data_IF_192724104601
#
_entry.id   IF_192724104601
#
_cell.length_a   1.000
_cell.length_b   1.000
_cell.length_c   1.000
_cell.angle_alpha   90.00
_cell.angle_beta   90.00
_cell.angle_gamma   90.00
#
_symmetry.space_group_name_H-M   'P 1'
#
loop_
_entity.id
_entity.type
_entity.pdbx_description
1 polymer ?
#
# COMPACT_ATOMS: atom_id res chain seq x y z
N UNK A 1 -5.60 5.85 1.91
CA UNK A 1 -5.79 4.58 2.41
C UNK A 1 -5.25 5.10 4.01
N UNK A 2 -5.87 4.77 5.41
CA UNK A 2 -5.27 5.56 6.72
C UNK A 2 -4.46 4.34 7.38
N UNK A 3 -3.06 4.52 7.26
CA UNK A 3 -2.31 3.47 7.84
C UNK A 3 -2.62 3.20 8.83
N UNK A 4 -3.03 3.37 10.18
CA UNK A 4 -3.15 3.44 11.45
C UNK A 4 -4.77 2.32 11.66
N UNK A 5 -5.65 2.78 10.33
CA UNK A 5 -6.49 1.78 10.76
C UNK A 5 -6.38 0.51 9.75
N UNK A 6 -5.17 0.43 8.78
CA UNK A 6 -4.40 -0.87 8.16
C UNK A 6 -4.35 -1.66 9.34
N UNK A 7 -3.13 -0.95 9.66
CA UNK A 7 -3.05 -1.63 11.64
C UNK A 7 -4.07 -2.64 11.99
N UNK A 8 -5.41 -1.50 12.56
CA UNK A 8 -6.38 -2.17 13.35
C UNK A 8 -6.50 -3.15 13.07
N UNK A 9 -7.06 -3.02 11.60
CA UNK A 9 -8.18 -4.37 10.48
C UNK A 9 -7.00 -5.33 10.92
N UNK A 10 -5.50 -5.24 10.44
CA UNK A 10 -4.82 -6.82 10.39
C UNK A 10 -4.77 -7.30 11.82
N UNK A 11 -5.30 -6.73 13.07
CA UNK A 11 -4.57 -7.26 14.42
C UNK A 11 -5.97 -8.00 14.67
N UNK A 12 -7.35 -7.11 14.35
CA UNK A 12 -8.35 -7.77 14.37
C UNK A 12 -8.75 -8.87 13.69
N UNK A 13 -8.19 -9.23 12.37
CA UNK A 13 -8.40 -10.02 11.32
C UNK A 13 -7.14 -11.67 12.12
N UNK A 14 -6.09 -11.23 12.72
CA UNK A 14 -5.18 -12.09 13.66
C UNK A 14 -6.01 -12.45 14.79
N UNK A 15 -6.73 -11.74 15.44
CA UNK A 15 -7.47 -12.25 17.02
C UNK A 15 -8.48 -12.66 16.55
N UNK A 16 -9.69 -12.45 15.90
CA UNK A 16 -10.54 -13.81 14.63
C UNK A 16 -9.90 -14.66 14.12
N UNK A 17 -8.59 -15.51 14.36
CA UNK A 17 -7.66 -16.42 13.64
C UNK A 17 -8.07 -16.36 12.49
N UNK A 18 -8.41 -15.35 11.57
CA UNK A 18 -8.01 -15.25 10.19
C UNK A 18 -6.93 -15.04 10.29
N UNK A 19 -6.12 -15.91 8.78
CA UNK A 19 -4.66 -15.07 8.08
C UNK A 19 -4.66 -14.24 7.12
N UNK A 20 -4.62 -12.70 7.67
CA UNK A 20 -4.30 -11.57 6.32
C UNK A 20 -2.91 -12.01 6.00
N UNK A 21 -3.34 -12.03 4.46
CA UNK A 21 -2.11 -12.42 3.92
C UNK A 21 -1.76 -11.01 2.46
N UNK A 22 -2.55 -10.24 2.18
CA UNK A 22 -2.26 -9.17 1.53
C UNK A 22 -2.66 -8.05 1.82
N UNK A 23 -2.30 -7.04 0.82
CA UNK A 23 -2.60 -5.65 0.84
C UNK A 23 -2.37 -5.05 -0.26
N UNK A 24 -3.45 -4.34 -1.01
CA UNK A 24 -3.63 -3.56 -2.23
C UNK A 24 -3.48 -2.36 -2.14
N UNK A 25 -2.34 -1.31 -2.26
CA UNK A 25 -2.30 -0.07 -2.02
C UNK A 25 -2.71 0.68 -3.41
N UNK A 26 -3.31 1.73 -3.55
CA UNK A 26 -3.50 2.20 -5.08
C UNK A 26 -2.84 3.74 -4.95
N UNK A 27 -2.12 3.63 -6.07
CA UNK A 27 -1.70 4.55 -6.79
C UNK A 27 -2.15 5.33 -7.79
N UNK A 28 -3.43 6.56 -7.32
CA UNK A 28 -4.31 7.13 -8.25
C UNK A 28 -5.37 6.16 -8.11
N UNK A 29 -6.38 6.37 -7.52
CA UNK A 29 -7.84 5.98 -7.30
C UNK A 29 -8.78 6.10 -8.45
N UNK A 30 -9.28 5.55 -9.02
CA UNK A 30 -10.06 5.83 -9.94
C UNK A 30 -10.90 7.27 -10.69
N UNK A 31 -11.53 7.59 -9.08
CA UNK A 31 -12.15 8.81 -9.14
C UNK A 31 -11.99 9.67 -8.79
N UNK A 32 -11.23 9.76 -7.55
CA UNK A 32 -10.32 11.24 -6.54
C UNK A 32 -8.63 11.30 -7.32
N UNK A 33 -8.47 10.11 -8.14
CA UNK A 33 -6.87 10.18 -8.42
C UNK A 33 -6.07 9.99 -7.18
N UNK A 34 -6.64 9.57 -6.06
CA UNK A 34 -5.89 9.87 -4.84
C UNK A 34 -4.46 8.65 -4.61
N UNK A 35 -3.64 9.10 -3.97
CA UNK A 35 -2.21 7.76 -3.82
C UNK A 35 -2.71 7.93 -2.46
N UNK A 36 -2.40 6.51 -2.27
CA UNK A 36 -1.97 5.78 -0.86
C UNK A 36 -0.93 6.32 -0.49
N UNK A 37 -0.13 6.54 1.57
CA UNK A 37 1.09 6.67 1.84
C UNK A 37 1.80 5.07 1.86
N UNK A 38 2.51 5.08 0.42
CA UNK A 38 3.39 3.95 0.74
C UNK A 38 4.41 3.37 1.68
N UNK A 39 5.08 4.48 1.77
CA UNK A 39 5.90 4.03 2.79
C UNK A 39 5.41 3.36 4.34
N UNK A 40 4.56 3.96 4.93
CA UNK A 40 3.90 3.62 6.02
C UNK A 40 3.23 2.62 5.65
N UNK A 41 2.34 2.23 4.61
CA UNK A 41 1.96 1.13 4.44
C UNK A 41 3.13 -0.43 4.15
N UNK A 42 4.01 0.20 3.68
CA UNK A 42 5.22 -1.11 3.94
C UNK A 42 5.73 -1.45 5.00
N UNK A 43 6.13 -0.54 6.05
CA UNK A 43 6.48 -0.68 7.27
C UNK A 43 5.53 -1.56 7.58
N UNK A 44 4.01 -1.17 7.93
CA UNK A 44 3.00 -1.81 8.59
C UNK A 44 3.23 -3.79 8.02
N UNK A 45 2.83 -3.37 6.63
CA UNK A 45 3.25 -5.06 5.89
C UNK A 45 4.45 -5.85 6.49
N UNK A 46 5.39 -5.13 6.41
CA UNK A 46 6.94 -5.96 6.97
C UNK A 46 6.74 -6.56 8.40
N UNK A 47 6.27 -5.65 9.12
CA UNK A 47 5.97 -6.19 10.67
C UNK A 47 5.21 -7.44 10.60
N UNK A 48 4.32 -7.19 9.68
CA UNK A 48 2.62 -8.42 9.80
C UNK A 48 3.60 -9.81 8.88
N UNK A 49 4.10 -9.36 7.85
CA UNK A 49 4.50 -10.42 6.89
C UNK A 49 3.46 -10.60 6.01
N UNK A 50 3.12 -9.32 5.16
CA UNK A 50 2.06 -9.31 4.50
C UNK A 50 2.95 -8.73 3.13
N UNK A 51 2.00 -9.30 1.64
CA UNK A 51 2.42 -8.75 0.71
C UNK A 51 2.15 -7.54 0.33
N UNK A 52 2.60 -6.67 0.15
CA UNK A 52 2.43 -5.17 -0.25
C UNK A 52 2.21 -5.06 -2.08
N UNK A 53 0.73 -5.36 -3.04
CA UNK A 53 1.01 -4.92 -3.63
C UNK A 53 0.32 -3.33 -4.62
N UNK A 54 1.17 -2.61 -5.21
CA UNK A 54 0.90 -1.11 -5.11
C UNK A 54 0.05 -1.25 -6.54
N UNK A 55 -1.21 -1.04 -6.93
CA UNK A 55 -2.06 -0.25 -8.09
C UNK A 55 -2.00 0.58 -8.61
N UNK A 56 -0.69 0.65 -9.64
CA UNK A 56 -0.77 1.93 -10.43
C UNK A 56 -1.33 1.84 -11.85
N UNK A 57 -1.99 1.23 -12.19
CA UNK A 57 -3.38 1.31 -13.53
C UNK A 57 -3.28 2.80 -14.29
N UNK A 58 -3.56 2.96 -12.81
CA UNK A 58 -3.84 4.47 -13.01
C UNK A 58 -3.04 5.38 -12.75
N UNK A 59 -2.63 5.73 -12.07
CA UNK A 59 -1.45 7.02 -11.79
C UNK A 59 0.12 6.25 -11.59
N UNK A 60 -0.03 4.81 -11.86
CA UNK A 60 1.72 4.73 -12.34
C UNK A 60 2.53 5.63 -13.50
N UNK A 61 1.95 5.94 -14.52
CA UNK A 61 2.38 6.70 -15.10
C UNK A 61 2.87 8.29 -14.59
N UNK A 62 2.64 8.50 -13.54
CA UNK A 62 3.49 9.64 -12.56
C UNK A 62 4.93 9.59 -12.41
N UNK A 63 5.09 8.49 -12.89
CA UNK A 63 6.82 8.56 -12.59
C UNK A 63 7.25 8.54 -13.37
N UNK A 64 6.85 8.64 -14.83
CA UNK A 64 7.70 9.34 -15.95
C UNK A 64 7.45 11.10 -15.69
N UNK A 65 6.70 11.40 -15.10
CA UNK A 65 6.58 12.99 -15.12
C UNK A 65 7.36 13.67 -14.01
N UNK A 66 8.17 14.74 -14.67
CA UNK A 66 9.91 15.36 -13.60
C UNK A 66 8.35 15.92 -12.24
N UNK A 67 7.82 16.97 -12.39
CA UNK A 67 7.05 17.39 -11.24
C UNK A 67 5.95 16.35 -9.99
N UNK A 68 5.28 15.26 -11.01
CA UNK A 68 4.40 13.99 -10.45
C UNK A 68 4.83 13.03 -9.72
N UNK A 69 6.56 12.44 -10.00
CA UNK A 69 7.35 11.15 -9.85
C UNK A 69 7.03 11.26 -8.66
N UNK A 70 7.12 12.26 -7.24
CA UNK A 70 7.28 12.28 -5.74
C UNK A 70 5.67 11.41 -5.24
N UNK A 71 4.75 11.48 -6.03
CA UNK A 71 3.55 10.44 -5.87
C UNK A 71 3.59 9.20 -6.14
N UNK A 72 4.94 9.05 -6.41
CA UNK A 72 5.30 7.61 -6.28
C UNK A 72 6.22 7.08 -5.43
N UNK A 73 6.40 7.82 -4.75
CA UNK A 73 7.55 7.95 -3.01
C UNK A 73 7.08 6.74 -2.73
N UNK A 74 8.20 5.66 -2.26
CA UNK A 74 7.76 4.37 -1.62
C UNK A 74 7.42 3.92 -2.11
N UNK A 75 7.45 3.58 -3.63
CA UNK A 75 6.67 2.47 -4.55
C UNK A 75 7.75 1.42 -5.02
N UNK A 76 8.84 1.91 -4.93
CA UNK A 76 10.09 0.59 -4.62
C UNK A 76 10.03 -0.19 -3.64
N UNK A 77 9.20 -0.12 -2.50
CA UNK A 77 9.57 -0.40 -1.30
C UNK A 77 8.21 -2.19 -1.01
N UNK A 78 8.34 -2.68 -2.25
CA UNK A 78 7.47 -4.24 -2.26
C UNK A 78 7.90 -4.99 -1.30
N UNK A 79 6.96 -6.01 -0.31
CA UNK A 79 7.46 -6.92 0.26
C UNK A 79 7.64 -8.10 -0.26
N UNK A 80 8.64 -9.08 0.26
CA UNK A 80 8.47 -10.63 -0.29
C UNK A 80 7.23 -11.22 -0.14
N UNK A 81 6.82 -12.12 -1.21
CA UNK A 81 5.60 -13.22 -0.36
C UNK A 81 5.97 -14.02 0.80
N UNK A 82 5.20 -14.30 1.59
CA UNK A 82 4.96 -14.42 2.27
C UNK A 82 5.22 -16.01 2.38
#
# INVERSE_FOLDING_TARGET
MIPTELNNLILEAKSANKTPFYVSATAGTTVLGSYDPFTEISQICKAHNLWLHIDGSWGGSAISSPPHKGKLTGSHLPTPSP
#
